data_IF_518646240130
#
_entry.id   IF_518646240130
#
_cell.length_a   1.000
_cell.length_b   1.000
_cell.length_c   1.000
_cell.angle_alpha   90.00
_cell.angle_beta   90.00
_cell.angle_gamma   90.00
#
_symmetry.space_group_name_H-M   'P 1'
#
loop_
_entity.id
_entity.type
_entity.pdbx_description
1 polymer ?
#
# COMPACT_ATOMS: atom_id res chain seq x y z
N UNK A 1 31.57 -27.50 -52.92
CA UNK A 1 30.40 -26.26 -52.79
C UNK A 1 29.49 -26.28 -51.55
N UNK A 2 29.67 -25.51 -50.61
CA UNK A 2 29.67 -23.82 -51.34
C UNK A 2 30.17 -22.50 -50.48
N UNK A 3 31.21 -22.18 -50.08
CA UNK A 3 31.58 -20.94 -51.07
C UNK A 3 31.42 -20.01 -49.42
N UNK A 4 32.34 -19.61 -48.86
CA UNK A 4 32.57 -18.75 -48.04
C UNK A 4 32.71 -16.82 -48.80
N UNK A 5 32.30 -15.66 -48.08
CA UNK A 5 32.55 -14.87 -49.16
C UNK A 5 33.01 -13.58 -47.79
N UNK A 6 33.71 -12.55 -48.00
CA UNK A 6 34.88 -12.22 -46.86
C UNK A 6 34.81 -10.83 -46.32
N UNK A 7 35.40 -10.19 -45.77
CA UNK A 7 35.42 -9.10 -44.88
C UNK A 7 36.06 -7.66 -45.86
N UNK A 8 35.68 -7.11 -45.75
CA UNK A 8 36.29 -6.01 -46.62
C UNK A 8 36.44 -4.75 -45.02
N UNK A 9 37.58 -4.03 -45.27
CA UNK A 9 38.23 -2.45 -45.07
C UNK A 9 39.27 -2.82 -45.01
N UNK A 10 39.92 -1.55 -45.85
CA UNK A 10 40.35 0.02 -45.28
C UNK A 10 40.33 0.71 -45.68
N UNK A 11 40.54 2.66 -45.03
CA UNK A 11 41.10 3.15 -45.19
C UNK A 11 40.78 4.83 -44.79
N UNK A 12 41.35 5.74 -44.55
CA UNK A 12 42.44 5.76 -43.35
C UNK A 12 42.43 7.53 -43.33
N UNK A 13 43.25 7.99 -42.30
CA UNK A 13 43.64 9.83 -42.52
C UNK A 13 42.01 10.68 -42.06
N UNK A 14 42.40 11.46 -41.05
CA UNK A 14 43.57 12.26 -40.61
C UNK A 14 43.02 12.92 -39.16
N UNK A 15 44.82 13.23 -38.56
CA UNK A 15 45.23 14.14 -37.28
C UNK A 15 44.69 15.64 -37.79
N UNK A 16 43.47 16.23 -36.79
CA UNK A 16 43.46 17.55 -36.75
C UNK A 16 43.95 17.84 -34.73
N UNK A 17 44.89 18.26 -34.13
CA UNK A 17 45.53 18.63 -33.62
C UNK A 17 44.75 20.67 -33.58
N UNK A 18 44.49 20.66 -32.21
CA UNK A 18 43.74 22.19 -32.31
C UNK A 18 44.23 22.52 -30.89
N UNK A 19 44.97 23.43 -30.65
CA UNK A 19 46.12 24.24 -29.94
C UNK A 19 45.15 25.39 -28.61
N UNK A 20 45.25 24.55 -27.54
CA UNK A 20 45.33 25.96 -26.37
C UNK A 20 45.53 27.04 -26.57
N UNK A 21 44.42 28.01 -26.47
CA UNK A 21 44.30 29.42 -26.27
C UNK A 21 43.64 30.04 -25.15
N UNK A 22 44.29 29.54 -23.77
CA UNK A 22 44.33 30.75 -23.13
C UNK A 22 43.69 32.27 -23.11
N UNK A 23 42.88 32.13 -22.82
CA UNK A 23 41.83 34.08 -22.52
C UNK A 23 41.15 34.29 -21.18
N UNK A 24 42.35 35.12 -20.44
CA UNK A 24 42.56 35.43 -19.23
C UNK A 24 41.61 37.02 -19.59
N UNK A 25 40.47 36.62 -18.87
CA UNK A 25 39.55 37.51 -19.05
C UNK A 25 39.12 38.06 -17.40
N UNK A 26 39.76 39.44 -16.69
CA UNK A 26 39.33 40.26 -16.01
C UNK A 26 37.95 39.82 -15.51
N UNK A 27 37.34 39.50 -14.22
CA UNK A 27 36.26 39.51 -13.84
C UNK A 27 36.49 40.69 -12.86
N UNK A 28 35.49 41.84 -13.15
CA UNK A 28 35.88 42.62 -11.58
C UNK A 28 34.55 42.24 -10.54
N UNK A 29 34.41 42.45 -9.54
CA UNK A 29 34.04 41.95 -8.84
C UNK A 29 32.70 42.73 -8.28
N UNK A 30 31.50 42.17 -8.05
CA UNK A 30 29.78 43.04 -8.37
C UNK A 30 30.05 43.81 -6.89
N UNK A 31 29.65 45.26 -7.24
CA UNK A 31 28.79 46.32 -5.96
C UNK A 31 27.84 45.42 -4.81
N UNK A 32 27.95 45.77 -3.82
CA UNK A 32 27.09 45.04 -2.11
C UNK A 32 25.41 45.88 -2.67
N UNK A 33 24.90 44.83 -2.49
CA UNK A 33 23.45 44.94 -2.62
C UNK A 33 22.89 45.59 -1.19
N UNK A 34 22.26 46.26 -1.46
CA UNK A 34 21.42 47.22 -0.27
C UNK A 34 20.20 46.24 -0.11
N UNK A 35 19.90 46.24 1.06
CA UNK A 35 18.36 45.64 1.70
C UNK A 35 17.19 45.76 1.41
N UNK A 36 16.74 44.99 0.45
CA UNK A 36 15.19 44.83 0.25
C UNK A 36 14.56 44.54 1.78
N UNK A 37 13.90 45.99 1.93
CA UNK A 37 12.55 45.72 2.73
C UNK A 37 11.83 45.29 2.80
N UNK A 38 11.44 44.23 3.93
CA UNK A 38 10.56 43.27 4.42
C UNK A 38 8.89 44.22 5.02
N UNK A 39 7.88 43.77 3.65
CA UNK A 39 6.92 44.00 4.24
C UNK A 39 6.37 44.06 5.56
N UNK A 40 6.00 44.36 6.98
CA UNK A 40 5.39 44.12 7.95
C UNK A 40 4.08 43.15 7.68
N UNK A 41 3.86 41.88 8.77
CA UNK A 41 3.44 41.07 9.10
C UNK A 41 2.21 41.49 9.41
N UNK A 42 0.94 40.71 8.63
CA UNK A 42 -0.53 41.19 9.35
C UNK A 42 -0.75 41.19 10.48
N UNK A 43 -2.38 41.82 10.76
CA UNK A 43 -2.61 42.16 12.08
C UNK A 43 -2.64 41.00 12.65
N UNK A 44 -3.07 40.42 13.84
CA UNK A 44 -4.06 39.39 14.39
C UNK A 44 -5.37 39.60 14.07
N UNK A 45 -6.11 38.54 14.27
CA UNK A 45 -7.43 38.71 13.62
C UNK A 45 -8.30 38.80 15.55
N UNK A 46 -9.04 39.95 15.37
CA UNK A 46 -9.99 39.93 16.54
C UNK A 46 -10.50 38.76 17.51
N UNK A 47 -10.03 39.32 19.01
CA UNK A 47 -10.39 38.68 20.33
C UNK A 47 -12.07 38.64 20.26
N UNK A 48 -12.67 36.87 20.20
CA UNK A 48 -13.81 37.03 20.52
C UNK A 48 -13.51 37.05 21.98
N UNK A 49 -15.28 37.99 23.12
CA UNK A 49 -15.36 38.04 24.30
C UNK A 49 -15.55 36.72 25.19
N UNK A 50 -14.92 36.61 26.02
CA UNK A 50 -14.50 35.76 27.15
C UNK A 50 -15.96 36.61 28.11
N UNK A 51 -17.01 35.77 27.91
CA UNK A 51 -18.07 35.59 29.52
C UNK A 51 -17.82 34.99 29.94
N UNK A 52 -17.67 35.78 31.86
CA UNK A 52 -17.07 35.08 33.05
C UNK A 52 -18.08 34.54 33.31
N UNK A 53 -17.93 33.65 34.07
CA UNK A 53 -18.82 32.89 35.07
C UNK A 53 -19.38 33.30 36.12
N UNK A 54 -20.88 32.95 36.60
CA UNK A 54 -21.00 32.68 37.94
C UNK A 54 -21.65 31.58 38.64
N UNK A 55 -20.76 31.38 39.29
CA UNK A 55 -20.84 30.34 40.39
C UNK A 55 -22.53 30.04 41.16
N UNK A 56 -23.11 29.07 41.42
CA UNK A 56 -24.07 28.66 42.24
C UNK A 56 -23.98 26.95 42.75
N UNK A 57 -23.05 26.74 43.86
CA UNK A 57 -23.28 25.36 44.34
C UNK A 57 -24.91 25.41 45.50
N UNK A 58 -25.36 24.73 44.60
CA UNK A 58 -26.27 24.61 46.18
C UNK A 58 -26.70 22.82 45.68
N UNK A 59 -26.45 22.13 47.17
CA UNK A 59 -26.80 20.41 47.56
C UNK A 59 -28.10 20.80 47.91
N UNK A 60 -29.06 19.20 47.12
CA UNK A 60 -29.69 18.72 48.04
C UNK A 60 -30.45 17.18 47.13
N UNK A 61 -30.62 16.14 47.71
CA UNK A 61 -31.32 14.77 47.64
C UNK A 61 -32.74 14.91 47.53
N UNK A 62 -33.38 14.88 45.88
CA UNK A 62 -34.46 13.86 46.18
C UNK A 62 -34.67 12.97 44.98
N UNK A 63 -35.19 11.52 45.11
CA UNK A 63 -35.58 10.50 44.14
C UNK A 63 -36.93 11.07 43.73
N UNK A 64 -37.17 10.98 42.90
CA UNK A 64 -38.53 11.02 42.42
C UNK A 64 -38.54 10.65 40.94
N UNK A 65 -38.91 9.32 40.52
CA UNK A 65 -39.93 8.84 39.71
C UNK A 65 -40.70 9.23 38.79
N UNK A 66 -40.63 9.41 37.35
CA UNK A 66 -41.18 9.74 36.54
C UNK A 66 -41.42 8.91 35.55
N UNK A 67 -43.07 8.39 35.03
CA UNK A 67 -43.18 8.13 34.00
C UNK A 67 -43.41 8.41 32.85
N UNK A 68 -43.65 8.19 31.55
CA UNK A 68 -43.37 8.75 30.28
C UNK A 68 -45.00 9.34 30.14
N UNK A 69 -44.82 10.23 29.21
CA UNK A 69 -46.06 10.71 29.01
C UNK A 69 -46.02 10.48 27.55
N UNK A 70 -47.58 10.14 26.95
CA UNK A 70 -48.07 9.22 26.04
C UNK A 70 -48.13 10.09 24.23
N UNK A 71 -47.53 10.44 23.98
CA UNK A 71 -47.33 10.56 22.25
C UNK A 71 -46.79 9.90 21.53
N UNK A 72 -46.38 8.67 21.35
CA UNK A 72 -45.75 7.70 19.97
C UNK A 72 -46.29 6.40 20.09
N UNK A 73 -47.91 6.93 19.86
CA UNK A 73 -48.76 6.03 19.20
C UNK A 73 -49.36 6.19 18.07
N UNK A 74 -48.53 6.47 16.84
CA UNK A 74 -48.59 6.74 15.47
C UNK A 74 -48.21 6.76 14.32
N UNK A 75 -47.20 5.67 14.53
CA UNK A 75 -46.32 5.39 13.25
C UNK A 75 -45.98 3.86 13.40
N UNK A 76 -46.63 2.97 13.62
CA UNK A 76 -46.56 1.55 13.06
C UNK A 76 -47.92 1.12 12.83
N UNK A 77 -48.94 1.69 11.36
CA UNK A 77 -49.84 1.07 10.82
C UNK A 77 -49.84 1.18 9.32
N UNK A 78 -48.26 1.07 8.72
CA UNK A 78 -48.39 0.68 7.20
C UNK A 78 -47.44 -1.11 6.75
N UNK A 79 -47.93 -1.45 7.54
CA UNK A 79 -47.03 -2.79 8.07
C UNK A 79 -47.75 -4.00 6.99
N UNK A 80 -49.15 -3.92 7.34
CA UNK A 80 -49.98 -5.13 6.66
C UNK A 80 -50.71 -4.33 5.61
N UNK A 81 -50.34 -3.67 4.65
CA UNK A 81 -50.37 -3.70 2.99
C UNK A 81 -50.00 -4.19 2.43
N UNK A 82 -48.59 -4.16 2.90
CA UNK A 82 -47.83 -4.64 1.56
C UNK A 82 -47.73 -6.60 0.98
N UNK A 83 -48.43 -6.90 1.82
CA UNK A 83 -48.62 -8.76 1.45
C UNK A 83 -49.57 -9.18 0.61
N UNK A 84 -50.76 -8.04 0.70
CA UNK A 84 -51.90 -8.51 -0.46
C UNK A 84 -51.94 -7.49 -1.54
N UNK A 85 -50.41 -7.45 -2.73
CA UNK A 85 -51.14 -7.23 -3.53
C UNK A 85 -49.94 -7.98 -4.30
N UNK A 86 -49.47 -8.94 -4.51
CA UNK A 86 -48.59 -9.91 -5.02
C UNK A 86 -49.73 -11.34 -5.50
N UNK A 87 -51.19 -11.33 -5.18
CA UNK A 87 -51.58 -12.08 -6.14
C UNK A 87 -52.80 -11.69 -6.84
N UNK A 88 -52.34 -11.23 -8.08
CA UNK A 88 -53.26 -11.19 -9.52
C UNK A 88 -52.39 -10.22 -10.19
N UNK A 89 -51.15 -10.95 -11.25
CA UNK A 89 -51.32 -10.77 -12.56
C UNK A 89 -50.53 -12.14 -13.08
N UNK A 90 -51.33 -12.96 -13.46
CA UNK A 90 -51.17 -13.94 -14.39
C UNK A 90 -52.11 -13.71 -15.68
N UNK A 91 -51.59 -13.08 -16.79
CA UNK A 91 -52.05 -13.73 -17.79
C UNK A 91 -51.25 -12.91 -19.17
N UNK A 92 -49.64 -13.08 -19.44
CA UNK A 92 -49.32 -13.00 -20.92
C UNK A 92 -48.50 -13.82 -21.24
N UNK A 93 -48.95 -14.42 -22.93
CA UNK A 93 -48.55 -15.10 -23.43
C UNK A 93 -46.76 -14.83 -23.89
N UNK A 94 -45.57 -15.98 -23.97
CA UNK A 94 -44.57 -15.67 -24.10
C UNK A 94 -44.26 -15.45 -25.82
N UNK A 95 -43.68 -13.98 -26.03
CA UNK A 95 -42.95 -14.10 -27.57
C UNK A 95 -41.69 -14.12 -27.46
N UNK A 96 -41.21 -15.16 -28.26
CA UNK A 96 -39.62 -15.60 -28.03
C UNK A 96 -38.49 -14.71 -28.00
N UNK A 97 -37.71 -14.29 -27.40
CA UNK A 97 -36.27 -14.37 -27.15
C UNK A 97 -35.48 -15.17 -26.09
N UNK A 98 -34.49 -15.68 -26.28
CA UNK A 98 -33.52 -16.49 -25.06
C UNK A 98 -33.04 -15.87 -23.88
N UNK A 99 -33.82 -16.69 -23.15
CA UNK A 99 -33.21 -16.43 -21.54
C UNK A 99 -32.77 -18.11 -21.17
N UNK A 100 -31.65 -18.26 -21.17
CA UNK A 100 -30.70 -18.85 -20.37
C UNK A 100 -30.96 -19.10 -19.00
N UNK A 101 -32.33 -19.55 -18.50
CA UNK A 101 -32.77 -19.89 -17.05
C UNK A 101 -32.13 -21.27 -16.84
N UNK A 102 -31.29 -21.72 -16.42
CA UNK A 102 -31.10 -23.03 -15.88
C UNK A 102 -32.40 -23.37 -14.98
N UNK A 103 -33.21 -24.99 -15.57
CA UNK A 103 -34.31 -25.52 -15.53
C UNK A 103 -33.80 -26.27 -14.63
N UNK A 104 -34.58 -26.75 -13.23
CA UNK A 104 -34.70 -26.83 -12.44
C UNK A 104 -34.65 -28.43 -12.28
N UNK A 105 -34.38 -28.90 -13.30
CA UNK A 105 -34.66 -30.43 -13.44
C UNK A 105 -33.47 -31.59 -13.32
N UNK A 106 -32.25 -30.71 -12.91
CA UNK A 106 -31.33 -31.70 -12.59
C UNK A 106 -30.67 -32.19 -11.31
N UNK A 107 -32.23 -31.41 -10.44
CA UNK A 107 -31.49 -31.65 -8.72
C UNK A 107 -32.24 -33.00 -8.23
N UNK A 108 -30.96 -34.00 -8.99
CA UNK A 108 -31.62 -35.89 -8.64
C UNK A 108 -30.12 -36.11 -8.87
N UNK A 109 -29.23 -36.25 -7.00
CA UNK A 109 -28.00 -36.65 -6.77
C UNK A 109 -26.93 -35.74 -7.34
N UNK A 110 -26.97 -34.50 -6.69
CA UNK A 110 -25.73 -34.16 -5.92
C UNK A 110 -25.54 -35.02 -4.81
N UNK A 111 -24.33 -35.11 -4.72
CA UNK A 111 -24.40 -35.77 -3.43
C UNK A 111 -23.33 -34.25 -2.85
N UNK A 112 -24.02 -33.69 -1.29
CA UNK A 112 -23.91 -32.11 -0.65
C UNK A 112 -22.71 -32.31 -0.28
N UNK A 113 -21.60 -32.38 -1.16
CA UNK A 113 -20.02 -32.52 -0.19
C UNK A 113 -19.70 -31.36 -0.61
N UNK A 114 -19.12 -30.48 -0.17
CA UNK A 114 -18.28 -29.43 -0.28
C UNK A 114 -17.25 -30.17 -1.10
N UNK A 115 -16.06 -29.37 -1.83
CA UNK A 115 -14.96 -29.99 -2.37
C UNK A 115 -14.34 -29.78 -0.77
N UNK A 116 -13.46 -31.05 -0.55
CA UNK A 116 -12.36 -30.87 0.43
C UNK A 116 -11.42 -29.51 -0.12
N UNK A 117 -11.19 -28.72 0.57
CA UNK A 117 -10.20 -27.70 0.68
C UNK A 117 -8.36 -28.34 0.65
N UNK A 118 -8.02 -27.44 -0.41
CA UNK A 118 -6.01 -28.44 -0.49
C UNK A 118 -5.52 -28.27 0.80
N UNK A 119 -5.41 -29.63 1.52
CA UNK A 119 -4.79 -29.79 3.09
C UNK A 119 -3.09 -29.16 3.11
N UNK A 120 -2.65 -28.99 1.76
CA UNK A 120 -1.35 -28.20 2.45
C UNK A 120 -1.70 -26.63 2.31
N UNK A 121 -2.67 -25.96 1.77
CA UNK A 121 -2.47 -24.58 2.12
C UNK A 121 -3.48 -24.17 3.53
N UNK A 122 -3.04 -22.75 3.83
CA UNK A 122 -3.41 -22.24 4.88
C UNK A 122 -4.25 -21.13 4.23
N UNK A 123 -5.74 -21.86 4.89
CA UNK A 123 -6.88 -20.49 5.01
C UNK A 123 -7.38 -19.84 5.69
N UNK A 124 -6.08 -19.26 6.43
CA UNK A 124 -6.44 -18.47 7.77
C UNK A 124 -4.85 -17.41 7.81
N UNK A 125 -3.98 -17.27 6.78
CA UNK A 125 -3.17 -16.88 6.92
C UNK A 125 -3.58 -15.45 7.33
N UNK A 126 -2.15 -15.35 8.09
CA UNK A 126 -1.99 -14.12 9.17
C UNK A 126 -0.84 -12.76 8.08
N UNK A 127 -0.85 -11.84 8.13
CA UNK A 127 -0.03 -10.94 7.32
C UNK A 127 0.65 -10.15 8.77
N UNK A 128 2.04 -9.60 8.66
CA UNK A 128 2.54 -9.19 9.61
C UNK A 128 2.69 -8.10 8.72
N UNK A 129 2.35 -6.69 9.44
CA UNK A 129 2.51 -5.21 8.41
C UNK A 129 3.56 -4.36 9.33
N UNK A 130 4.56 -3.76 8.77
CA UNK A 130 5.23 -3.09 9.62
C UNK A 130 5.05 -1.24 9.97
N UNK A 131 4.64 -1.09 11.27
CA UNK A 131 4.56 0.33 11.54
C UNK A 131 5.56 1.33 10.68
N UNK A 132 4.89 2.16 10.79
CA UNK A 132 5.74 3.20 10.07
C UNK A 132 6.22 4.23 11.51
N UNK A 133 7.29 5.28 11.82
CA UNK A 133 7.45 5.99 12.44
C UNK A 133 6.26 7.10 12.23
N UNK A 134 5.79 8.04 13.53
CA UNK A 134 5.61 9.07 13.67
C UNK A 134 3.47 8.71 13.96
N UNK A 135 2.75 9.70 13.41
CA UNK A 135 1.45 9.38 14.11
C UNK A 135 0.42 9.17 12.40
N UNK A 136 1.38 9.41 11.61
CA UNK A 136 0.13 9.14 10.64
C UNK A 136 -0.55 10.36 9.33
N UNK A 137 -0.62 11.07 10.32
CA UNK A 137 -1.69 11.97 10.55
C UNK A 137 -1.29 13.26 9.67
N UNK A 138 -2.22 13.75 8.91
CA UNK A 138 -1.81 15.20 7.77
C UNK A 138 -1.93 16.00 8.90
N UNK A 139 -1.83 16.31 10.03
CA UNK A 139 -1.47 17.28 11.26
C UNK A 139 -1.30 16.35 12.45
N UNK A 140 -1.12 16.89 14.01
CA UNK A 140 -0.60 16.15 15.08
C UNK A 140 -1.66 15.81 15.64
N UNK A 141 -1.88 14.69 15.53
CA UNK A 141 -3.18 13.29 16.50
C UNK A 141 -2.25 13.21 17.97
N UNK A 142 -0.61 12.50 18.00
CA UNK A 142 -0.29 11.66 18.74
C UNK A 142 0.72 12.95 18.79
N UNK A 143 1.93 13.33 20.29
CA UNK A 143 2.68 14.38 20.44
C UNK A 143 4.07 13.21 21.03
N UNK A 144 3.59 12.12 21.24
CA UNK A 144 4.46 10.66 22.00
C UNK A 144 5.64 10.76 20.37
N UNK A 145 7.23 11.12 20.91
CA UNK A 145 8.26 10.86 20.29
C UNK A 145 8.48 9.61 19.99
N UNK A 146 7.74 8.49 20.67
CA UNK A 146 7.72 7.06 19.79
C UNK A 146 6.84 6.97 19.46
N UNK A 147 5.91 7.48 19.17
CA UNK A 147 4.41 6.71 18.19
C UNK A 147 5.22 6.55 16.54
N UNK A 148 4.10 5.23 16.78
CA UNK A 148 4.07 4.67 15.15
C UNK A 148 2.78 4.45 14.70
N UNK A 149 2.34 4.22 13.53
CA UNK A 149 1.45 4.20 12.89
C UNK A 149 1.24 2.86 11.72
N UNK A 150 0.60 2.43 11.65
CA UNK A 150 -0.37 1.74 10.22
C UNK A 150 -1.17 2.33 9.35
N UNK A 151 -1.23 2.63 8.32
CA UNK A 151 -2.36 3.28 7.59
C UNK A 151 -3.12 2.47 7.38
N UNK A 152 -4.67 2.36 7.72
CA UNK A 152 -5.77 1.50 7.74
C UNK A 152 -5.63 1.00 6.43
N UNK A 153 -5.46 1.63 5.40
CA UNK A 153 -5.71 1.13 3.66
C UNK A 153 -4.51 -0.26 3.68
N UNK A 154 -3.54 -0.46 4.13
CA UNK A 154 -2.59 -1.21 4.20
C UNK A 154 -3.29 -2.48 4.50
N UNK A 155 -4.27 -1.97 5.53
CA UNK A 155 -4.69 -3.69 6.38
C UNK A 155 -5.91 -4.16 5.94
N UNK A 156 -6.98 -3.26 5.26
CA UNK A 156 -8.40 -3.44 4.60
C UNK A 156 -7.58 -4.18 3.03
N UNK A 157 -6.49 -3.68 2.67
CA UNK A 157 -5.98 -4.18 1.25
C UNK A 157 -5.87 -5.99 1.69
N UNK A 158 -5.17 -6.27 2.74
CA UNK A 158 -5.18 -7.52 3.08
C UNK A 158 -6.08 -8.27 3.55
N UNK A 159 -6.79 -7.46 4.22
CA UNK A 159 -8.20 -8.53 4.47
C UNK A 159 -9.06 -8.54 3.41
N UNK A 160 -9.15 -7.62 2.53
CA UNK A 160 -10.06 -7.89 1.27
C UNK A 160 -9.80 -9.06 0.72
N UNK A 161 -8.37 -9.78 0.51
CA UNK A 161 -8.05 -10.77 0.17
C UNK A 161 -8.16 -12.30 0.92
N UNK A 162 -8.73 -12.15 1.83
CA UNK A 162 -9.51 -13.19 3.13
C UNK A 162 -8.03 -13.22 4.10
N UNK A 163 -7.21 -12.35 4.24
CA UNK A 163 -6.13 -12.38 5.35
C UNK A 163 -6.38 -11.60 6.73
N UNK A 164 -5.91 -12.00 7.71
CA UNK A 164 -5.61 -11.29 9.17
C UNK A 164 -4.42 -10.70 9.56
N UNK A 165 -4.37 -9.74 9.96
CA UNK A 165 -2.65 -8.68 10.31
C UNK A 165 -2.38 -8.79 11.84
N UNK A 166 -1.88 -8.91 11.88
CA UNK A 166 -0.58 -8.79 13.45
C UNK A 166 -0.32 -7.55 12.83
N UNK A 167 -0.15 -6.20 13.45
CA UNK A 167 1.06 -5.28 13.31
C UNK A 167 2.42 -5.30 14.27
N UNK A 168 3.19 -5.59 13.32
CA UNK A 168 4.74 -5.15 13.69
C UNK A 168 5.28 -3.85 13.84
N UNK A 169 5.16 -3.75 15.44
CA UNK A 169 5.33 -2.46 15.70
C UNK A 169 7.04 -2.26 15.66
N UNK A 170 7.09 -1.49 14.98
CA UNK A 170 8.83 -0.95 14.47
C UNK A 170 9.81 -0.99 15.67
N UNK A 171 9.60 -0.01 16.36
CA UNK A 171 9.99 0.19 17.89
C UNK A 171 9.38 -0.41 19.48
N UNK A 172 8.85 -1.72 18.89
CA UNK A 172 8.87 -2.68 19.83
C UNK A 172 10.42 -3.95 20.45
N UNK A 173 10.28 -3.79 21.37
CA UNK A 173 11.97 -4.94 21.41
C UNK A 173 12.44 -5.97 21.03
N UNK A 174 13.02 -5.92 20.24
CA UNK A 174 13.71 -6.88 19.05
C UNK A 174 13.09 -8.37 19.36
N UNK A 175 13.17 -9.13 20.60
CA UNK A 175 12.39 -10.50 21.24
C UNK A 175 10.89 -10.41 20.82
N UNK A 176 10.06 -9.28 21.24
CA UNK A 176 8.85 -9.08 21.06
C UNK A 176 8.40 -8.99 19.29
N UNK A 177 8.98 -8.09 18.65
CA UNK A 177 9.34 -8.15 17.55
C UNK A 177 9.33 -9.71 16.47
N UNK A 178 10.43 -10.77 17.03
CA UNK A 178 11.03 -11.64 16.87
C UNK A 178 9.64 -12.81 16.80
N UNK A 179 9.04 -12.38 17.74
CA UNK A 179 7.80 -13.37 18.78
C UNK A 179 6.41 -13.13 17.68
N UNK A 180 6.57 -11.75 17.30
CA UNK A 180 5.41 -11.77 16.17
C UNK A 180 5.65 -12.40 14.97
N UNK A 181 6.80 -12.12 14.26
CA UNK A 181 7.43 -12.90 13.08
C UNK A 181 7.30 -13.98 12.86
N UNK A 182 7.38 -15.05 13.86
CA UNK A 182 7.13 -16.31 14.33
C UNK A 182 5.63 -16.56 14.32
N UNK A 183 4.75 -15.44 14.24
CA UNK A 183 3.24 -15.85 13.96
C UNK A 183 2.39 -15.42 12.88
N UNK A 184 3.39 -14.93 12.01
CA UNK A 184 2.40 -14.19 10.67
C UNK A 184 2.52 -15.67 9.40
N UNK A 185 2.81 -16.02 8.35
CA UNK A 185 2.96 -16.11 7.24
C UNK A 185 3.40 -15.43 6.01
N UNK A 186 3.42 -14.56 6.43
CA UNK A 186 3.90 -13.55 5.02
C UNK A 186 4.19 -11.76 5.59
N UNK A 187 5.13 -11.10 5.23
CA UNK A 187 5.04 -9.82 5.76
C UNK A 187 5.03 -8.31 4.14
N UNK A 188 4.42 -7.45 5.29
CA UNK A 188 4.26 -6.35 3.81
C UNK A 188 5.14 -5.19 4.98
N UNK A 189 5.70 -4.82 3.81
CA UNK A 189 6.54 -3.56 4.37
C UNK A 189 5.53 -2.19 3.22
N UNK A 190 5.59 -1.16 4.57
CA UNK A 190 4.56 -0.31 3.75
C UNK A 190 5.49 1.01 3.32
N UNK A 191 4.92 1.95 2.83
CA UNK A 191 5.39 3.17 2.54
C UNK A 191 5.57 4.52 3.16
N UNK A 192 6.16 5.11 3.09
CA UNK A 192 6.40 6.27 4.48
C UNK A 192 7.89 7.36 3.73
N UNK A 193 8.54 7.52 4.91
CA UNK A 193 9.56 8.39 4.41
C UNK A 193 10.75 8.26 5.31
N UNK A 194 11.24 7.33 6.38
CA UNK A 194 12.29 7.57 6.83
C UNK A 194 12.82 6.01 6.71
N UNK A 195 14.28 6.60 6.20
CA UNK A 195 15.22 5.76 5.57
C UNK A 195 16.62 5.41 6.21
N UNK A 196 16.49 5.91 7.72
CA UNK A 196 17.21 5.63 8.05
C UNK A 196 17.64 5.46 9.55
N UNK A 197 18.53 5.02 10.74
CA UNK A 197 17.99 4.87 12.01
C UNK A 197 17.41 3.40 12.30
N UNK A 198 16.60 3.55 13.35
CA UNK A 198 15.86 2.17 13.75
C UNK A 198 15.29 1.84 13.03
N UNK A 199 14.43 2.47 12.28
CA UNK A 199 13.19 2.12 11.27
C UNK A 199 13.78 1.06 10.11
N UNK A 200 15.03 1.49 9.48
CA UNK A 200 16.16 0.76 8.78
C UNK A 200 16.38 -0.21 9.27
N UNK A 201 17.05 -0.28 10.48
CA UNK A 201 17.53 -1.13 10.86
C UNK A 201 16.42 -2.74 11.34
N UNK A 202 15.39 -2.40 11.50
CA UNK A 202 14.18 -3.67 11.79
C UNK A 202 13.79 -3.72 10.36
N UNK A 203 13.64 -2.71 9.18
CA UNK A 203 13.62 -3.64 7.69
C UNK A 203 14.55 -4.05 7.87
N UNK A 204 15.69 -3.99 7.82
CA UNK A 204 16.59 -5.20 7.54
C UNK A 204 16.95 -6.21 8.32
N UNK A 205 16.98 -5.82 9.74
CA UNK A 205 16.47 -7.21 10.75
C UNK A 205 14.84 -8.12 10.03
N UNK A 206 13.89 -7.88 10.24
CA UNK A 206 12.53 -8.35 9.20
C UNK A 206 13.70 -8.95 7.88
N UNK A 207 13.71 -8.75 7.31
CA UNK A 207 13.79 -8.95 5.21
C UNK A 207 15.27 -9.67 5.77
N UNK A 208 16.26 -10.14 6.57
CA UNK A 208 17.10 -11.03 6.65
C UNK A 208 16.14 -12.11 7.29
N UNK A 209 15.29 -12.30 8.29
CA UNK A 209 14.57 -13.65 8.80
C UNK A 209 13.50 -13.52 7.76
N UNK A 210 13.14 -12.95 6.77
CA UNK A 210 11.88 -13.22 5.57
C UNK A 210 12.94 -14.43 4.70
N UNK A 211 14.40 -14.14 4.56
CA UNK A 211 15.25 -14.48 3.94
C UNK A 211 15.48 -16.08 4.81
N UNK A 212 15.95 -16.17 5.89
CA UNK A 212 16.21 -17.04 6.41
C UNK A 212 15.05 -18.17 6.19
N UNK A 213 13.67 -17.74 6.35
CA UNK A 213 12.91 -18.46 6.58
C UNK A 213 12.62 -19.49 5.09
N UNK A 214 12.47 -18.75 4.17
CA UNK A 214 12.63 -19.02 2.95
C UNK A 214 14.19 -20.08 2.45
N UNK A 215 15.32 -19.82 2.60
CA UNK A 215 16.00 -20.80 3.13
C UNK A 215 15.95 -21.92 3.62
N UNK A 216 15.03 -22.02 5.22
CA UNK A 216 14.46 -23.21 6.16
C UNK A 216 13.43 -24.15 5.38
N UNK A 217 13.20 -23.83 3.53
CA UNK A 217 11.96 -24.27 3.21
C UNK A 217 10.66 -23.78 3.97
N UNK A 218 10.19 -22.70 4.27
CA UNK A 218 8.92 -22.55 4.33
C UNK A 218 9.00 -21.31 3.36
N UNK A 219 7.78 -21.30 2.64
CA UNK A 219 7.39 -20.11 1.61
C UNK A 219 6.57 -18.93 1.94
N UNK A 220 7.53 -18.36 2.21
CA UNK A 220 7.40 -16.83 3.10
C UNK A 220 7.33 -15.50 2.17
N UNK A 221 6.39 -14.85 1.93
CA UNK A 221 6.18 -14.03 1.28
C UNK A 221 6.49 -13.06 1.72
N UNK A 222 7.49 -11.59 0.94
CA UNK A 222 7.15 -10.53 1.67
C UNK A 222 6.46 -9.30 0.22
N UNK A 223 5.53 -8.42 0.71
CA UNK A 223 5.23 -7.40 -0.17
C UNK A 223 5.68 -6.31 0.09
N UNK A 224 6.84 -5.96 -1.06
CA UNK A 224 7.34 -4.25 0.02
C UNK A 224 6.57 -3.01 -0.96
N UNK A 225 5.74 -2.21 -0.22
CA UNK A 225 5.29 -1.02 -1.00
C UNK A 225 6.03 0.74 -0.81
N UNK A 226 6.35 0.76 -2.45
CA UNK A 226 6.85 2.50 -2.08
C UNK A 226 8.33 2.40 -1.22
N UNK A 227 8.20 2.88 0.00
CA UNK A 227 9.47 3.63 0.61
C UNK A 227 10.18 1.77 1.21
N UNK A 228 9.16 1.04 1.15
CA UNK A 228 9.22 -0.82 1.21
C UNK A 228 10.37 -0.93 0.38
N UNK A 229 9.96 -0.89 -1.01
CA UNK A 229 11.23 -1.27 -2.07
C UNK A 229 12.33 -0.30 -2.25
N UNK A 230 12.28 0.99 -2.03
CA UNK A 230 13.87 1.38 -1.97
C UNK A 230 14.54 1.22 -0.92
N UNK A 231 14.19 0.67 0.10
CA UNK A 231 14.65 0.32 1.19
C UNK A 231 15.40 -0.88 1.08
N UNK A 232 14.37 -2.32 0.24
CA UNK A 232 15.38 -3.03 -0.02
C UNK A 232 15.62 -3.13 -1.27
N UNK A 233 15.51 -2.18 -1.86
CA UNK A 233 17.09 -1.49 -3.04
C UNK A 233 18.20 -1.23 -2.63
N UNK A 234 18.09 -0.31 -1.43
CA UNK A 234 19.41 -0.13 -0.86
C UNK A 234 19.88 -1.17 0.12
N UNK A 235 19.32 -2.04 0.32
CA UNK A 235 19.82 -3.50 1.27
C UNK A 235 20.24 -4.15 0.69
N UNK A 236 20.15 -4.52 -0.61
CA UNK A 236 19.83 -5.79 -1.59
C UNK A 236 21.25 -5.27 -2.98
N UNK A 237 21.22 -3.86 -2.74
CA UNK A 237 22.56 -3.36 -3.61
C UNK A 237 23.79 -2.70 -2.40
N UNK A 238 23.57 -2.66 -1.52
CA UNK A 238 24.37 -2.58 -0.38
C UNK A 238 25.12 -0.85 -0.55
N UNK A 239 23.87 -0.47 -1.10
CA UNK A 239 24.45 1.50 -1.49
C UNK A 239 23.30 2.25 -1.36
N UNK A 240 23.44 3.00 0.18
CA UNK A 240 22.71 3.90 0.87
C UNK A 240 22.68 4.97 -0.37
N UNK A 241 22.92 5.20 -1.47
CA UNK A 241 22.88 5.86 -2.21
C UNK A 241 22.13 5.48 -3.72
N UNK A 242 21.85 4.54 -3.68
CA UNK A 242 21.52 3.62 -5.14
C UNK A 242 19.95 4.60 -5.83
N UNK A 243 19.26 5.31 -4.95
CA UNK A 243 18.07 5.87 -5.29
C UNK A 243 18.36 7.06 -6.35
N UNK A 244 17.69 7.43 -6.48
CA UNK A 244 17.12 9.29 -7.74
C UNK A 244 16.22 9.65 -7.82
N UNK A 245 16.22 10.96 -7.53
CA UNK A 245 15.28 11.17 -7.82
C UNK A 245 13.78 11.93 -8.92
N UNK A 246 13.10 11.61 -8.65
CA UNK A 246 11.64 11.82 -9.46
C UNK A 246 10.47 12.30 -9.52
N UNK A 247 10.05 12.87 -10.59
CA UNK A 247 8.99 13.98 -10.27
C UNK A 247 7.52 12.79 -10.21
N UNK A 248 6.95 12.10 -9.26
CA UNK A 248 6.43 11.13 -8.72
C UNK A 248 5.36 11.43 -7.77
N UNK A 249 5.54 12.50 -7.11
CA UNK A 249 4.03 12.45 -6.27
C UNK A 249 2.97 13.24 -6.68
N UNK A 250 1.78 12.58 -6.23
CA UNK A 250 1.24 12.61 -6.26
C UNK A 250 0.79 12.09 -7.58
N UNK A 251 0.22 11.53 -8.20
CA UNK A 251 0.49 11.25 -9.77
C UNK A 251 -0.25 9.37 -10.11
N UNK A 252 -1.56 9.46 -10.96
CA UNK A 252 -1.93 8.60 -11.63
C UNK A 252 -1.61 8.29 -12.65
N UNK A 253 -0.69 6.60 -13.15
CA UNK A 253 0.10 6.56 -14.01
C UNK A 253 -0.30 4.82 -14.39
N UNK A 254 0.41 4.89 -15.18
CA UNK A 254 0.15 3.30 -16.48
C UNK A 254 1.70 2.36 -15.62
N UNK A 255 2.04 1.08 -15.84
CA UNK A 255 2.71 0.64 -15.52
C UNK A 255 3.28 -0.24 -17.44
N UNK A 256 4.63 -0.09 -17.91
CA UNK A 256 4.73 -0.79 -19.26
C UNK A 256 5.74 -1.93 -18.49
N UNK A 257 5.37 -2.89 -19.41
CA UNK A 257 5.82 -4.25 -18.79
C UNK A 257 6.87 -4.66 -19.50
N UNK A 258 8.13 -5.31 -18.85
CA UNK A 258 9.17 -5.24 -19.27
C UNK A 258 9.66 -6.99 -19.17
N UNK A 259 8.71 -7.92 -19.25
CA UNK A 259 8.53 -9.28 -19.34
C UNK A 259 7.71 -10.32 -18.84
N UNK A 260 7.76 -11.19 -19.30
CA UNK A 260 6.03 -12.29 -19.12
C UNK A 260 6.09 -12.27 -17.88
N UNK A 261 4.83 -12.19 -17.52
CA UNK A 261 3.94 -11.42 -15.94
C UNK A 261 3.22 -13.12 -15.63
N UNK A 262 3.93 -14.56 -16.27
CA UNK A 262 4.09 -15.80 -15.43
C UNK A 262 4.11 -16.07 -14.66
N UNK A 263 4.01 -16.73 -13.28
CA UNK A 263 4.56 -16.64 -11.91
C UNK A 263 4.73 -15.14 -11.21
N UNK A 264 4.15 -14.27 -11.54
CA UNK A 264 4.45 -13.22 -11.04
C UNK A 264 2.96 -12.62 -10.43
N UNK A 265 3.07 -11.19 -9.73
CA UNK A 265 1.71 -10.68 -9.16
C UNK A 265 0.84 -10.19 -10.11
N UNK A 266 1.06 -10.22 -11.46
CA UNK A 266 0.30 -10.15 -12.79
C UNK A 266 -0.24 -11.25 -12.85
N UNK A 267 -0.06 -12.21 -12.65
CA UNK A 267 -0.34 -13.48 -13.99
C UNK A 267 -2.18 -14.08 -13.18
N UNK A 268 -2.33 -13.69 -12.54
CA UNK A 268 -4.13 -13.91 -12.52
C UNK A 268 -4.65 -12.57 -12.37
N UNK A 269 -4.54 -11.22 -13.50
CA UNK A 269 -4.89 -10.19 -13.75
C UNK A 269 -5.59 -10.67 -14.99
N UNK A 270 -7.11 -10.17 -15.36
CA UNK A 270 -7.52 -10.55 -16.45
C UNK A 270 -6.76 -9.67 -18.12
N UNK A 271 -6.86 -10.68 -19.07
CA UNK A 271 -5.99 -10.08 -19.97
C UNK A 271 -6.41 -8.58 -20.57
N UNK A 272 -7.98 -8.39 -20.44
CA UNK A 272 -8.11 -6.75 -20.89
C UNK A 272 -7.43 -5.75 -19.44
N UNK A 273 -7.56 -6.27 -18.74
CA UNK A 273 -7.04 -4.90 -17.15
C UNK A 273 -5.98 -5.35 -17.56
N UNK A 274 -4.55 -6.10 -17.51
CA UNK A 274 -3.36 -6.53 -18.22
C UNK A 274 -2.82 -4.94 -19.24
N UNK A 275 -4.05 -4.99 -20.28
CA UNK A 275 -3.98 -4.04 -21.67
C UNK A 275 -4.03 -2.39 -20.82
N UNK A 276 -4.86 -2.49 -20.18
CA UNK A 276 -5.31 -1.38 -19.55
C UNK A 276 -4.74 -0.77 -18.74
N UNK A 277 -3.44 -1.50 -17.47
CA UNK A 277 -2.55 -1.18 -16.47
C UNK A 277 -1.32 -0.02 -17.67
N UNK A 278 -1.44 -0.92 -19.26
CA UNK A 278 -0.05 0.00 -20.16
C UNK A 278 -0.72 1.50 -20.69
N UNK A 279 -2.08 1.55 -20.78
CA UNK A 279 -2.63 2.81 -21.73
C UNK A 279 -3.15 3.33 -20.52
N UNK A 280 -3.80 2.94 -19.30
CA UNK A 280 -5.36 3.77 -18.58
C UNK A 280 -4.46 4.05 -17.35
N UNK A 281 -4.24 5.37 -16.53
CA UNK A 281 -3.65 5.89 -15.22
C UNK A 281 -4.74 5.14 -14.26
N UNK A 282 -3.87 3.84 -13.49
CA UNK A 282 -4.63 3.11 -12.93
C UNK A 282 -3.89 2.46 -11.47
N UNK A 283 -2.52 3.32 -11.56
CA UNK A 283 -1.90 3.40 -10.36
C UNK A 283 -1.54 4.13 -10.04
N UNK A 284 -1.58 4.33 -8.30
CA UNK A 284 -1.19 5.79 -7.40
C UNK A 284 0.41 5.47 -7.53
N UNK A 285 0.86 6.42 -7.58
CA UNK A 285 2.67 7.26 -7.57
C UNK A 285 2.22 8.17 -6.77
N UNK A 286 3.37 8.16 -5.56
CA UNK A 286 3.52 8.72 -4.38
C UNK A 286 4.57 9.31 -3.97
N UNK A 287 5.81 9.46 -4.65
CA UNK A 287 6.78 9.02 -4.45
C UNK A 287 8.09 10.10 -4.84
N UNK A 288 9.38 10.85 -4.26
CA UNK A 288 10.13 11.33 -4.72
C UNK A 288 11.85 10.51 -4.79
N UNK A 289 11.36 9.34 -5.01
CA UNK A 289 12.93 8.67 -5.08
C UNK A 289 12.05 7.26 -5.41
N UNK A 290 13.22 6.99 -6.54
CA UNK A 290 13.26 5.24 -6.99
C UNK A 290 14.47 4.89 -7.30
N UNK A 291 14.47 3.90 -8.51
CA UNK A 291 15.56 3.44 -9.12
C UNK A 291 15.29 3.56 -10.90
N UNK A 292 16.06 3.83 -11.59
CA UNK A 292 15.99 3.80 -12.62
C UNK A 292 16.54 2.74 -13.48
N UNK A 293 15.59 2.40 -14.53
CA UNK A 293 16.22 0.76 -14.86
C UNK A 293 17.59 0.51 -15.35
N UNK A 294 18.52 1.77 -15.55
CA UNK A 294 20.13 1.43 -16.20
C UNK A 294 20.80 1.73 -14.57
N UNK A 295 20.19 2.53 -13.82
CA UNK A 295 20.91 1.91 -12.57
C UNK A 295 20.75 0.76 -11.64
N UNK A 296 19.84 0.11 -11.85
CA UNK A 296 19.48 -1.15 -11.72
C UNK A 296 20.67 -1.86 -12.60
N UNK A 297 20.26 -2.00 -13.44
CA UNK A 297 20.88 -3.04 -13.83
C UNK A 297 22.62 -3.34 -13.91
N UNK A 298 23.19 -2.03 -13.91
CA UNK A 298 24.65 -2.10 -13.75
C UNK A 298 24.51 -2.20 -12.34
N UNK A 299 24.11 -2.79 -11.54
CA UNK A 299 24.06 -2.85 -10.11
C UNK A 299 24.04 -4.72 -10.00
N UNK A 300 24.83 -5.65 -10.16
CA UNK A 300 24.80 -6.59 -10.56
C UNK A 300 23.99 -7.68 -8.95
N UNK A 301 24.06 -6.97 -7.94
CA UNK A 301 23.34 -7.50 -6.60
C UNK A 301 22.17 -7.41 -7.03
N UNK A 302 21.95 -6.29 -7.11
CA UNK A 302 20.08 -6.01 -7.75
C UNK A 302 19.85 -6.90 -8.80
N UNK A 303 20.24 -6.78 -9.83
CA UNK A 303 20.12 -8.03 -11.04
C UNK A 303 19.88 -9.40 -10.57
N UNK A 304 20.71 -9.84 -9.64
CA UNK A 304 20.86 -11.10 -9.48
C UNK A 304 19.97 -11.42 -8.11
N UNK A 305 19.44 -10.28 -7.47
CA UNK A 305 17.84 -10.61 -6.57
C UNK A 305 16.73 -10.63 -7.43
N UNK A 306 16.71 -9.91 -8.03
CA UNK A 306 15.20 -9.42 -8.67
C UNK A 306 15.32 -9.22 -9.95
N UNK A 307 14.36 -9.36 -10.48
CA UNK A 307 13.89 -9.38 -11.75
C UNK A 307 12.59 -7.93 -12.19
N UNK A 308 13.22 -6.79 -13.07
CA UNK A 308 12.52 -5.68 -13.60
C UNK A 308 10.98 -6.40 -14.10
N UNK A 309 9.67 -6.33 -13.50
CA UNK A 309 8.73 -6.42 -14.09
C UNK A 309 7.97 -5.66 -14.91
N UNK A 310 7.70 -4.66 -14.31
CA UNK A 310 7.37 -3.16 -14.71
C UNK A 310 7.93 -1.75 -14.81
N UNK A 311 8.44 -0.70 -15.70
CA UNK A 311 8.52 0.75 -15.27
C UNK A 311 7.21 1.30 -15.29
N UNK A 312 7.68 2.58 -14.61
CA UNK A 312 6.70 3.75 -14.87
C UNK A 312 7.63 5.25 -15.51
N UNK A 313 6.74 6.02 -15.72
CA UNK A 313 6.88 7.54 -16.31
C UNK A 313 6.86 8.50 -15.22
N UNK A 314 7.86 9.45 -14.49
CA UNK A 314 7.26 10.42 -13.90
C UNK A 314 7.10 11.54 -14.59
N UNK A 315 6.22 13.00 -13.98
CA UNK A 315 5.67 14.12 -14.40
C UNK A 315 6.90 14.67 -15.68
N UNK A 316 8.50 14.14 -15.24
CA UNK A 316 9.03 14.84 -16.36
C UNK A 316 9.80 14.21 -17.42
N UNK A 317 9.38 12.98 -17.36
CA UNK A 317 9.28 11.65 -18.50
C UNK A 317 10.80 11.22 -18.14
N UNK A 318 11.03 10.82 -17.19
CA UNK A 318 12.30 9.66 -16.70
C UNK A 318 11.76 8.77 -16.04
N UNK A 319 12.12 7.54 -16.66
CA UNK A 319 11.68 6.32 -16.64
C UNK A 319 12.37 5.60 -15.82
N UNK A 320 11.18 4.98 -14.24
CA UNK A 320 12.19 4.66 -13.01
C UNK A 320 11.36 2.71 -13.27
N UNK A 321 12.04 2.21 -12.29
CA UNK A 321 10.98 0.47 -11.90
C UNK A 321 10.23 0.63 -11.04
N UNK A 322 9.16 0.22 -11.45
CA UNK A 322 7.80 0.47 -10.60
C UNK A 322 7.39 -0.88 -10.07
N UNK A 323 8.03 -2.28 -10.50
CA UNK A 323 7.67 -3.39 -10.08
C UNK A 323 8.49 -4.40 -10.32
N UNK A 324 8.85 -5.13 -8.98
CA UNK A 324 9.68 -6.05 -9.52
C UNK A 324 9.44 -7.17 -8.49
N UNK A 325 10.16 -8.50 -9.05
CA UNK A 325 10.20 -9.84 -8.30
C UNK A 325 11.34 -10.23 -7.76
N UNK A 326 11.41 -10.82 -6.72
CA UNK A 326 12.82 -11.75 -6.85
C UNK A 326 12.61 -13.22 -7.54
N UNK A 327 14.08 -13.52 -7.78
CA UNK A 327 14.41 -14.52 -8.62
C UNK A 327 14.33 -15.92 -7.88
N UNK A 328 14.20 -15.69 -6.39
CA UNK A 328 14.52 -17.23 -5.54
C UNK A 328 13.24 -17.32 -4.55
N UNK A 329 13.03 -15.76 -4.03
CA UNK A 329 12.65 -15.63 -2.82
C UNK A 329 10.70 -15.23 -3.23
N UNK A 330 10.01 -15.67 -2.79
CA UNK A 330 8.27 -15.21 -2.84
C UNK A 330 8.26 -13.81 -2.39
N UNK A 331 9.19 -12.50 -2.94
CA UNK A 331 9.49 -11.17 -2.38
C UNK A 331 8.84 -10.53 -3.74
N UNK A 332 7.82 -9.98 -3.50
CA UNK A 332 7.57 -8.33 -4.85
C UNK A 332 7.37 -7.41 -4.17
N UNK A 333 7.86 -6.01 -4.88
CA UNK A 333 8.21 -5.16 -4.67
C UNK A 333 7.36 -4.27 -5.53
N UNK A 334 6.59 -3.13 -5.01
CA UNK A 334 6.04 -2.17 -6.20
C UNK A 334 6.40 -0.99 -5.52
N UNK A 335 6.69 -0.09 -6.73
CA UNK A 335 6.72 1.51 -6.14
C UNK A 335 5.61 2.35 -5.92
N UNK A 336 4.67 2.18 -6.78
CA UNK A 336 3.26 2.39 -6.91
C UNK A 336 2.85 1.59 -5.31
N UNK A 337 1.55 2.66 -5.28
CA UNK A 337 0.58 2.45 -4.19
C UNK A 337 -1.12 1.35 -4.30
N UNK A 338 -0.70 0.07 -4.41
CA UNK A 338 -1.98 -0.76 -4.90
C UNK A 338 -3.19 -0.58 -3.34
N UNK A 339 -2.80 -0.16 -2.59
CA UNK A 339 -3.73 -0.08 -1.58
C UNK A 339 -4.57 1.46 -1.31
N UNK A 340 -4.23 1.75 -2.18
CA UNK A 340 -4.88 3.59 -2.34
C UNK A 340 -6.38 3.13 -3.74
N UNK A 341 -6.10 2.98 -4.09
CA UNK A 341 -7.79 2.96 -5.28
C UNK A 341 -8.39 2.86 -4.56
N UNK A 342 -8.99 1.85 -3.65
CA UNK A 342 -9.93 0.90 -2.87
C UNK A 342 -10.01 1.75 -1.43
N UNK A 343 -9.16 2.70 -1.14
CA UNK A 343 -9.01 2.81 0.46
C UNK A 343 -8.91 4.37 1.15
N UNK A 344 -8.30 4.99 -0.19
CA UNK A 344 -7.78 5.88 0.27
C UNK A 344 -8.28 7.33 -0.81
N UNK A 345 -9.25 8.68 0.41
CA UNK A 345 -10.04 9.27 -0.76
C UNK A 345 -9.31 10.83 -0.22
N UNK A 346 -7.92 10.79 0.37
CA UNK A 346 -7.06 12.10 1.00
C UNK A 346 -6.23 13.10 -0.63
N UNK A 347 -6.48 12.35 -1.69
CA UNK A 347 -5.46 13.07 -2.93
C UNK A 347 -6.75 12.71 -4.26
N UNK A 348 -6.59 13.74 -4.93
CA UNK A 348 -7.49 13.86 -5.82
C UNK A 348 -7.06 13.31 -7.38
N UNK A 349 -5.92 12.83 -7.18
CA UNK A 349 -5.21 12.23 -8.46
C UNK A 349 -5.40 10.54 -7.86
N UNK A 350 -5.56 10.03 -6.54
CA UNK A 350 -5.70 8.66 -6.63
C UNK A 350 -6.91 7.79 -7.67
N UNK A 351 -6.55 6.82 -8.71
CA UNK A 351 -7.95 6.27 -9.46
C UNK A 351 -8.47 5.86 -8.88
N UNK A 352 -10.04 5.60 -8.89
CA UNK A 352 -11.21 5.33 -8.22
C UNK A 352 -11.85 4.20 -8.96
N UNK A 353 -11.65 4.23 -10.30
CA UNK A 353 -12.48 3.85 -11.71
C UNK A 353 -12.53 2.59 -10.84
N UNK A 354 -13.33 1.18 -11.49
CA UNK A 354 -13.68 -0.31 -11.31
C UNK A 354 -12.52 -0.85 -11.61
N UNK A 355 -11.65 -0.63 -12.38
CA UNK A 355 -10.65 -0.86 -13.40
C UNK A 355 -9.63 -0.96 -11.68
N UNK A 356 -9.37 0.44 -11.91
CA UNK A 356 -8.28 0.80 -10.29
C UNK A 356 -8.37 -0.08 -9.37
N UNK A 357 -9.73 -0.43 -8.82
CA UNK A 357 -9.79 -1.59 -8.00
C UNK A 357 -9.72 -2.78 -8.16
N UNK A 358 -9.71 -3.27 -9.52
CA UNK A 358 -9.81 -4.16 -9.70
C UNK A 358 -8.33 -4.56 -9.89
N UNK A 359 -7.75 -3.55 -9.75
CA UNK A 359 -5.82 -3.43 -9.68
C UNK A 359 -5.67 -3.91 -8.45
N UNK A 360 -6.03 -3.09 -7.28
CA UNK A 360 -5.75 -3.20 -5.67
C UNK A 360 -6.26 -4.71 -5.49
N UNK A 361 -7.39 -5.43 -5.62
CA UNK A 361 -8.02 -6.50 -5.32
C UNK A 361 -6.86 -7.65 -6.14
N UNK A 362 -6.67 -7.44 -7.06
CA UNK A 362 -5.63 -8.60 -7.86
C UNK A 362 -4.28 -8.45 -7.29
N UNK A 363 -3.73 -7.59 -6.53
CA UNK A 363 -2.31 -7.98 -6.35
C UNK A 363 -2.49 -8.30 -4.57
N UNK A 364 -3.55 -7.54 -3.84
CA UNK A 364 -4.10 -8.29 -2.59
C UNK A 364 -4.28 -9.75 -2.83
N UNK A 365 -5.16 -10.33 -3.78
CA UNK A 365 -5.56 -11.69 -3.99
C UNK A 365 -3.92 -12.49 -4.18
N UNK A 366 -3.07 -12.08 -5.37
CA UNK A 366 -2.15 -12.92 -4.98
C UNK A 366 -1.25 -12.59 -3.80
N UNK A 367 -0.93 -11.42 -3.39
CA UNK A 367 0.05 -11.99 -2.07
C UNK A 367 -0.33 -12.57 -1.38
N UNK A 368 -1.88 -12.37 -0.74
CA UNK A 368 -2.45 -13.51 0.61
C UNK A 368 -2.40 -15.07 -0.44
N UNK A 369 -2.64 -15.08 -1.88
CA UNK A 369 -2.42 -16.77 -2.31
C UNK A 369 -0.90 -17.27 -1.89
N UNK A 370 0.13 -16.31 -2.00
CA UNK A 370 1.61 -16.86 -1.71
C UNK A 370 1.71 -16.93 0.24
N UNK A 371 0.50 -16.31 0.67
CA UNK A 371 1.17 -16.24 2.14
C UNK A 371 0.46 -17.71 2.50
N UNK A 372 -0.65 -17.88 1.62
CA UNK A 372 -1.30 -19.41 1.99
C UNK A 372 -0.80 -20.73 1.60
N UNK A 373 0.36 -20.35 0.98
CA UNK A 373 1.58 -21.40 1.05
C UNK A 373 2.64 -21.40 2.02
N UNK A 374 2.71 -21.20 2.74
CA UNK A 374 3.30 -20.93 4.23
C UNK A 374 3.12 -21.88 4.80
N UNK A 375 4.05 -22.84 5.58
CA UNK A 375 3.84 -23.65 6.06
C UNK A 375 3.90 -23.19 7.89
N UNK A 376 3.69 -22.11 8.01
CA UNK A 376 3.57 -21.60 9.83
C UNK A 376 2.03 -22.04 10.02
N UNK A 377 2.37 -22.15 11.12
CA UNK A 377 0.77 -22.61 12.15
C UNK A 377 0.88 -22.55 13.59
N UNK A 378 1.15 -20.88 13.66
CA UNK A 378 0.42 -20.60 15.40
C UNK A 378 -0.21 -20.62 16.09
N UNK A 379 0.67 -20.53 17.63
CA UNK A 379 -1.06 -20.99 18.18
C UNK A 379 -1.74 -20.22 18.18
N UNK A 380 -3.01 -20.67 18.36
CA UNK A 380 -4.65 -19.64 17.99
C UNK A 380 -4.42 -18.33 18.93
N UNK A 381 -4.32 -18.73 20.20
CA UNK A 381 -4.29 -17.74 21.62
C UNK A 381 -3.45 -16.72 21.34
N UNK A 382 -2.10 -17.01 21.09
CA UNK A 382 -1.16 -15.68 20.75
C UNK A 382 -1.49 -15.41 19.71
N UNK A 383 -2.02 -15.77 18.25
CA UNK A 383 -2.17 -14.80 17.32
C UNK A 383 -3.66 -13.82 18.11
N UNK A 384 -4.80 -14.46 18.44
CA UNK A 384 -5.28 -13.47 19.40
C UNK A 384 -5.47 -12.30 19.76
N UNK A 385 -4.21 -12.44 20.35
CA UNK A 385 -3.66 -11.69 21.05
C UNK A 385 -3.17 -10.42 20.86
N UNK A 386 -2.73 -10.94 19.61
CA UNK A 386 -1.72 -9.79 18.50
C UNK A 386 -2.21 -9.07 17.20
N UNK A 387 -3.61 -9.43 17.26
CA UNK A 387 -4.40 -8.93 16.04
C UNK A 387 -4.91 -7.73 16.17
N UNK A 388 -4.81 -7.39 14.56
CA UNK A 388 -4.84 -6.04 14.50
C UNK A 388 -6.14 -5.09 15.26
N UNK A 389 -7.39 -6.05 15.34
CA UNK A 389 -8.56 -6.25 15.65
C UNK A 389 -8.59 -5.92 17.64
N UNK A 390 -7.43 -5.96 17.96
CA UNK A 390 -7.07 -5.41 19.18
C UNK A 390 -6.85 -3.60 19.41
N UNK A 391 -7.15 -3.26 18.29
CA UNK A 391 -6.52 -1.91 17.99
C UNK A 391 -7.98 -1.13 17.51
N UNK A 392 -7.90 0.12 17.83
CA UNK A 392 -8.93 0.95 17.06
C UNK A 392 -8.06 2.30 16.12
N UNK A 393 -8.43 2.06 14.60
CA UNK A 393 -7.89 3.35 14.05
C UNK A 393 -8.75 4.13 14.22
N UNK A 394 -8.05 5.34 14.24
CA UNK A 394 -8.34 6.86 14.10
C UNK A 394 -8.58 7.51 13.19
N UNK A 395 -10.04 8.25 12.58
CA UNK A 395 -10.23 8.92 11.35
C UNK A 395 -9.30 10.15 11.33
N UNK A 396 -8.65 10.70 10.92
CA UNK A 396 -7.25 11.37 10.20
C UNK A 396 -7.55 12.06 8.89
N UNK A 397 -8.40 11.97 7.68
CA UNK A 397 -8.62 12.20 6.69
C UNK A 397 -9.87 13.53 6.78
N UNK A 398 -9.80 14.30 7.66
CA UNK A 398 -10.72 15.19 7.57
C UNK A 398 -9.91 16.27 6.99
N UNK A 399 -8.88 16.59 7.22
CA UNK A 399 -7.75 17.63 6.45
C UNK A 399 -7.81 17.55 4.97
N UNK A 400 -8.46 16.36 4.35
CA UNK A 400 -8.55 15.71 2.62
C UNK A 400 -7.30 16.17 2.11
N UNK A 401 -6.16 15.47 2.78
CA UNK A 401 -4.98 15.18 2.52
C UNK A 401 -4.68 14.01 3.40
N UNK A 402 -3.43 13.24 2.81
CA UNK A 402 -2.83 12.28 3.45
C UNK A 402 -3.34 10.54 3.69
N UNK A 403 -3.19 10.05 4.69
CA UNK A 403 -4.49 9.01 5.05
C UNK A 403 -5.80 8.85 5.44
N UNK A 404 -7.31 8.71 5.22
CA UNK A 404 -7.98 8.50 5.35
C UNK A 404 -8.35 8.03 7.13
N UNK A 405 -7.65 7.15 8.00
CA UNK A 405 -8.03 6.27 9.03
C UNK A 405 -6.37 5.53 9.04
N UNK A 406 -6.13 5.63 10.15
CA UNK A 406 -4.41 5.55 10.71
C UNK A 406 -4.76 4.43 11.95
N UNK A 407 -4.16 3.75 12.37
CA UNK A 407 -3.95 2.80 13.57
C UNK A 407 -2.60 3.08 14.47
N UNK A 408 -2.63 3.66 15.73
CA UNK A 408 -1.44 4.72 16.38
C UNK A 408 -1.20 3.88 17.31
N UNK A 409 -0.16 3.59 17.26
CA UNK A 409 0.82 2.95 18.49
C UNK A 409 1.64 3.82 19.39
N UNK A 410 1.48 3.76 20.62
CA UNK A 410 2.18 4.23 21.65
C UNK A 410 2.95 3.00 22.47
N UNK A 411 3.93 3.20 22.78
CA UNK A 411 4.23 2.82 23.96
C UNK A 411 3.79 3.47 25.05
N UNK A 412 2.83 1.98 25.82
CA UNK A 412 2.46 2.34 27.19
C UNK A 412 3.63 1.57 26.77
N UNK A 413 4.30 2.88 28.22
CA UNK A 413 5.58 1.71 29.24
C UNK A 413 4.92 1.34 30.51
N UNK A 414 3.71 0.86 30.27
CA UNK A 414 3.17 0.35 31.51
C UNK A 414 2.21 -0.73 30.52
N UNK A 415 2.50 -2.17 30.51
CA UNK A 415 2.15 -3.42 30.59
C UNK A 415 3.81 -4.49 30.35
N UNK A 416 4.05 -4.31 31.61
CA UNK A 416 4.93 -5.38 32.28
C UNK A 416 4.25 -6.55 32.70
#
# INVERSE_FOLDING_TARGET
>A
MITLLPAIVPSHFSHVKTQTTTNHRFRTPPSPMTPSHQPPPPPPPPSSPVSTASKHITTSNSASTSSPTPSDVWNYVWIPFLISLCKEVSSAKPSSESTNVLTSDSVSRLSSTCPTTDSKLNFRPIIGILSHPGDGASGRLNNAANASYIAASYVKFVESAGARVIPLIYNEAPEILQSKLNLVNGVLFTGGWAKSGLYAEVVEGIFKQVLKKNDEGDHFPLLAICLGFELLTMIVSKNDKILEQFSASDQASTLQFMTNIEGTVFQRFPADLLAKLSTDCLVMQNHKYGISPETFQENTKLCNFFKILTTSVDQDNKVYVSTVQSQRYPITAVQWHPEKNAFEWGLSKIPHSDDAVQVTQHVANFFVSEARKSLNRPPVRKVLDNLIYNYTPTYCGKAGKGYDEVYIFTENLARI
#
